data_IF_598500909973
#
_entry.id   IF_598500909973
#
_cell.length_a   1.000
_cell.length_b   1.000
_cell.length_c   1.000
_cell.angle_alpha   90.00
_cell.angle_beta   90.00
_cell.angle_gamma   90.00
#
_symmetry.space_group_name_H-M   'P 1'
#
loop_
_entity.id
_entity.type
_entity.pdbx_description
1 polymer ?
#
# COMPACT_ATOMS: atom_id res chain seq x y z
N UNK A 1 11.74 -23.00 4.28
CA UNK A 1 10.77 -23.64 4.48
C UNK A 1 9.95 -22.38 5.22
N UNK A 2 8.73 -22.34 4.88
CA UNK A 2 7.49 -21.25 5.84
C UNK A 2 7.13 -21.97 6.88
N UNK A 3 7.62 -22.12 7.85
CA UNK A 3 7.51 -22.68 8.90
C UNK A 3 6.33 -22.06 9.50
N UNK A 4 6.27 -20.90 9.34
CA UNK A 4 5.35 -20.13 10.52
C UNK A 4 3.99 -19.56 9.92
N UNK A 5 4.10 -20.06 8.32
CA UNK A 5 2.76 -20.22 7.55
C UNK A 5 2.95 -18.61 6.93
N UNK A 6 3.84 -17.59 7.25
CA UNK A 6 3.59 -16.09 6.97
C UNK A 6 3.69 -16.07 5.36
N UNK A 7 2.34 -14.78 5.45
CA UNK A 7 2.03 -14.54 4.20
C UNK A 7 3.06 -13.51 3.74
N UNK A 8 2.83 -12.62 2.38
CA UNK A 8 3.75 -11.69 2.34
C UNK A 8 3.64 -10.12 2.21
N UNK A 9 2.37 -10.11 3.06
CA UNK A 9 2.10 -8.82 3.51
C UNK A 9 1.92 -8.93 5.50
N UNK A 10 2.38 -10.02 5.79
CA UNK A 10 2.30 -10.01 7.01
C UNK A 10 3.82 -9.14 7.91
N UNK A 11 4.61 -9.10 7.08
CA UNK A 11 6.09 -8.71 7.63
C UNK A 11 5.98 -6.87 7.75
N UNK A 12 4.70 -6.51 6.76
CA UNK A 12 4.46 -4.88 6.92
C UNK A 12 2.99 -4.24 7.40
N UNK A 13 2.58 -5.61 8.24
CA UNK A 13 1.02 -5.06 8.59
C UNK A 13 1.53 -3.96 9.44
N UNK A 14 2.18 -3.87 10.55
CA UNK A 14 2.40 -2.90 11.42
C UNK A 14 2.21 -1.63 10.62
N UNK A 15 3.35 -1.28 9.61
CA UNK A 15 2.87 -0.10 8.70
C UNK A 15 1.91 0.08 8.37
N UNK A 16 1.08 -0.89 7.84
CA UNK A 16 -0.01 -0.89 6.88
C UNK A 16 -1.36 -0.42 8.11
N UNK A 17 -1.18 -0.96 8.84
CA UNK A 17 -2.03 -0.14 9.94
C UNK A 17 -1.35 0.60 10.69
N UNK A 18 -0.39 1.25 10.95
CA UNK A 18 -0.07 2.97 11.21
C UNK A 18 -0.50 3.77 10.25
N UNK A 19 -0.39 3.21 9.03
CA UNK A 19 -0.62 4.41 7.61
C UNK A 19 -1.83 4.37 7.80
N UNK A 20 -3.47 3.25 8.36
CA UNK A 20 -4.44 3.24 8.07
C UNK A 20 -5.00 4.41 8.91
N UNK A 21 -4.18 4.34 10.60
CA UNK A 21 -4.45 5.26 11.71
C UNK A 21 -4.13 6.47 11.30
N UNK A 22 -2.93 6.59 10.72
CA UNK A 22 -2.67 8.16 9.85
C UNK A 22 -3.79 8.59 9.21
N UNK A 23 -4.00 7.74 8.26
CA UNK A 23 -5.12 8.73 7.70
C UNK A 23 -6.47 8.59 8.02
N UNK A 24 -7.12 7.87 9.24
CA UNK A 24 -8.29 7.81 9.87
C UNK A 24 -8.25 9.31 10.61
N UNK A 25 -6.97 9.57 11.17
CA UNK A 25 -6.81 10.57 12.12
C UNK A 25 -6.72 11.85 11.33
N UNK A 26 -6.10 12.03 10.60
CA UNK A 26 -6.02 13.15 9.27
C UNK A 26 -7.37 13.56 8.95
N UNK A 27 -8.36 12.46 8.57
CA UNK A 27 -10.19 12.58 8.25
C UNK A 27 -10.38 13.70 9.43
N UNK A 28 -10.42 12.76 10.75
CA UNK A 28 -10.98 13.23 12.05
C UNK A 28 -10.50 14.72 12.11
N UNK A 29 -9.30 15.06 11.96
CA UNK A 29 -9.06 16.56 11.82
C UNK A 29 -9.58 17.54 11.61
N UNK A 30 -9.85 16.99 9.87
CA UNK A 30 -10.18 17.78 8.64
C UNK A 30 -11.91 17.75 9.56
N UNK A 31 -12.79 16.89 9.65
CA UNK A 31 -13.52 16.83 10.40
C UNK A 31 -13.90 18.02 11.55
N UNK A 32 -12.85 18.03 12.40
CA UNK A 32 -12.73 18.61 13.56
C UNK A 32 -12.20 20.96 12.98
N UNK A 33 -12.02 20.52 12.10
CA UNK A 33 -11.62 21.80 11.47
C UNK A 33 -12.94 22.34 10.72
N UNK A 34 -14.05 21.70 10.38
CA UNK A 34 -15.25 22.03 10.06
C UNK A 34 -16.27 22.20 10.67
N UNK A 35 -15.77 21.62 11.75
CA UNK A 35 -16.89 21.90 12.75
C UNK A 35 -16.14 22.50 14.04
N UNK A 36 -15.54 23.82 13.74
CA UNK A 36 -14.37 24.47 14.40
C UNK A 36 -15.53 25.48 15.66
N UNK A 37 -14.77 25.32 16.56
CA UNK A 37 -15.51 26.60 17.62
C UNK A 37 -15.41 27.56 17.84
N UNK A 38 -16.50 28.75 17.40
CA UNK A 38 -16.44 29.57 17.83
C UNK A 38 -15.95 30.19 18.77
N UNK A 39 -15.24 30.70 19.61
CA UNK A 39 -14.82 31.54 20.46
C UNK A 39 -14.88 32.94 20.62
N UNK A 40 -15.27 33.55 21.57
CA UNK A 40 -15.69 34.93 21.92
C UNK A 40 -15.41 35.20 22.99
N UNK A 41 -14.24 36.06 23.14
CA UNK A 41 -13.80 36.91 24.32
C UNK A 41 -14.24 38.10 24.73
N UNK A 42 -14.76 38.80 26.20
CA UNK A 42 -14.66 39.81 26.25
C UNK A 42 -16.15 40.54 26.18
N UNK A 43 -17.41 39.56 25.94
CA UNK A 43 -18.59 39.47 25.53
C UNK A 43 -19.53 39.37 26.85
N UNK A 44 -20.58 40.19 27.05
CA UNK A 44 -21.17 39.96 28.27
C UNK A 44 -22.41 39.53 28.00
N UNK A 45 -22.61 37.96 27.73
CA UNK A 45 -23.73 37.23 27.84
C UNK A 45 -24.41 37.46 26.20
N UNK A 46 -23.88 36.63 25.16
CA UNK A 46 -24.51 36.60 24.36
C UNK A 46 -25.64 35.35 24.13
N UNK A 47 -26.48 36.17 23.77
CA UNK A 47 -28.07 35.41 23.81
C UNK A 47 -28.25 34.76 22.64
N UNK A 48 -28.71 33.60 22.30
CA UNK A 48 -28.91 32.48 21.43
C UNK A 48 -29.30 32.66 20.49
N UNK A 49 -30.16 33.84 20.32
CA UNK A 49 -31.01 34.68 19.24
C UNK A 49 -29.74 35.44 18.50
N UNK A 50 -28.50 35.96 19.15
CA UNK A 50 -27.34 36.74 18.68
C UNK A 50 -26.61 35.06 17.91
N UNK A 51 -26.49 34.44 18.40
CA UNK A 51 -25.37 33.17 17.92
C UNK A 51 -26.18 32.59 16.46
N UNK A 52 -27.54 32.35 16.77
CA UNK A 52 -28.65 32.36 15.43
C UNK A 52 -27.91 33.36 14.70
N UNK A 53 -28.22 34.43 14.94
CA UNK A 53 -28.01 35.60 14.14
C UNK A 53 -26.75 35.56 13.27
N UNK A 54 -25.54 35.35 14.15
CA UNK A 54 -24.40 35.03 13.46
C UNK A 54 -24.32 33.67 12.75
N UNK A 55 -24.41 32.57 13.01
CA UNK A 55 -24.22 31.29 12.15
C UNK A 55 -25.24 31.49 10.91
N UNK A 56 -26.43 32.69 10.85
CA UNK A 56 -27.39 32.48 9.64
C UNK A 56 -27.05 33.73 8.47
N UNK A 57 -26.38 35.08 9.15
CA UNK A 57 -25.96 35.82 8.43
C UNK A 57 -24.10 36.04 8.34
N UNK A 58 -23.65 34.84 8.90
CA UNK A 58 -22.18 35.03 8.93
C UNK A 58 -21.42 36.56 9.30
N UNK A 59 -22.16 37.10 9.88
CA UNK A 59 -21.82 38.87 10.53
C UNK A 59 -22.01 38.74 11.72
N UNK A 60 -20.55 39.38 12.42
CA UNK A 60 -20.96 39.42 13.99
C UNK A 60 -21.05 41.16 14.64
N UNK A 61 -21.61 41.70 15.14
CA UNK A 61 -21.45 43.01 15.52
C UNK A 61 -20.92 42.72 16.97
N UNK A 62 -19.69 42.76 17.14
CA UNK A 62 -18.61 42.53 18.84
C UNK A 62 -18.38 44.11 19.14
N UNK A 63 -18.90 44.60 20.44
CA UNK A 63 -18.02 45.37 21.23
C UNK A 63 -16.67 46.19 21.35
N UNK A 64 -15.86 47.23 21.37
CA UNK A 64 -15.13 47.51 20.95
C UNK A 64 -14.18 46.79 21.90
N UNK A 65 -14.08 45.88 22.59
CA UNK A 65 -13.17 44.94 23.58
C UNK A 65 -12.96 43.79 23.02
N UNK A 66 -13.74 43.01 22.47
CA UNK A 66 -14.93 42.17 22.22
C UNK A 66 -14.08 41.14 20.98
N UNK A 67 -13.21 40.14 21.01
CA UNK A 67 -12.80 39.27 20.11
C UNK A 67 -13.34 38.36 20.01
N UNK A 68 -13.09 37.99 18.59
CA UNK A 68 -14.00 36.32 18.22
C UNK A 68 -12.49 35.39 17.25
N UNK A 69 -12.97 34.42 17.70
CA UNK A 69 -11.57 33.61 16.58
C UNK A 69 -12.16 32.35 16.62
N UNK A 70 -11.91 31.44 15.61
CA UNK A 70 -12.27 30.06 15.73
C UNK A 70 -11.29 29.03 16.62
N UNK A 71 -11.74 28.51 17.57
CA UNK A 71 -10.80 27.36 18.05
C UNK A 71 -10.52 26.00 17.23
N UNK A 72 -9.77 25.83 16.30
CA UNK A 72 -9.12 25.04 15.76
C UNK A 72 -8.12 24.33 16.10
N UNK A 73 -7.67 22.77 16.27
CA UNK A 73 -6.44 22.16 16.22
C UNK A 73 -5.76 22.69 15.18
N UNK A 74 -4.44 23.02 15.91
CA UNK A 74 -3.10 22.85 14.94
C UNK A 74 -2.40 22.06 14.15
N UNK A 75 -2.31 21.33 13.81
CA UNK A 75 -2.16 20.40 12.86
C UNK A 75 -1.24 21.00 11.96
N UNK A 76 0.06 20.15 12.59
CA UNK A 76 1.57 20.17 11.63
C UNK A 76 1.31 19.22 10.30
N UNK A 77 0.61 19.77 9.44
CA UNK A 77 0.30 19.14 7.95
C UNK A 77 2.30 18.47 7.30
N UNK A 78 3.12 19.10 7.62
CA UNK A 78 4.35 18.91 7.35
C UNK A 78 4.61 17.24 7.73
N UNK A 79 4.66 17.41 9.36
CA UNK A 79 4.97 16.32 9.99
C UNK A 79 4.04 15.33 9.95
N UNK A 80 2.85 14.94 9.46
CA UNK A 80 1.78 14.64 9.41
C UNK A 80 2.63 13.79 8.13
N UNK A 81 2.52 14.72 6.94
CA UNK A 81 3.37 14.19 5.32
C UNK A 81 4.36 13.36 5.45
N UNK A 82 5.55 13.71 6.21
CA UNK A 82 6.66 13.19 6.37
C UNK A 82 6.91 11.76 7.11
N UNK A 83 5.70 11.69 8.08
CA UNK A 83 5.54 10.50 8.80
C UNK A 83 4.78 9.54 7.93
N UNK A 84 4.02 9.78 6.83
CA UNK A 84 3.09 9.12 6.09
C UNK A 84 4.22 8.33 5.00
N UNK A 85 5.22 9.70 4.36
CA UNK A 85 5.99 8.96 3.32
C UNK A 85 7.33 8.19 3.85
N UNK A 86 7.50 8.27 5.37
CA UNK A 86 8.30 7.33 5.63
C UNK A 86 7.95 6.14 5.85
N UNK A 87 6.56 5.63 6.28
CA UNK A 87 5.96 4.61 6.42
C UNK A 87 6.17 4.01 4.98
N UNK A 88 5.56 4.12 4.30
CA UNK A 88 5.44 4.09 2.41
C UNK A 88 6.73 4.09 2.02
N UNK A 89 7.75 4.42 2.17
CA UNK A 89 9.23 3.97 1.99
C UNK A 89 9.73 2.77 3.03
N UNK A 90 9.46 2.32 4.34
CA UNK A 90 9.17 1.22 4.72
C UNK A 90 8.27 -0.06 4.13
N UNK A 91 7.37 0.44 4.04
CA UNK A 91 6.41 -0.73 3.33
C UNK A 91 7.47 -1.47 2.14
N UNK A 92 7.89 -0.35 0.92
CA UNK A 92 8.62 -0.83 0.16
C UNK A 92 9.69 -1.70 0.32
N UNK A 93 10.37 -1.02 1.12
CA UNK A 93 11.89 -1.88 1.81
C UNK A 93 11.64 -3.01 2.14
N UNK A 94 10.65 -3.66 3.06
CA UNK A 94 10.15 -4.33 3.74
C UNK A 94 9.33 -5.71 2.98
N UNK A 95 8.69 -4.85 2.34
CA UNK A 95 7.82 -6.27 1.68
C UNK A 95 8.83 -6.45 0.09
N UNK A 96 10.05 -5.63 0.29
CA UNK A 96 11.33 -5.97 -1.39
C UNK A 96 10.24 -5.55 -2.41
N UNK A 97 9.06 -4.67 -2.75
CA UNK A 97 8.71 -4.35 -4.02
C UNK A 97 9.02 -2.66 -3.94
N UNK A 98 9.01 -2.51 -5.39
CA UNK A 98 9.70 -1.50 -5.81
C UNK A 98 8.84 -0.33 -5.97
N UNK A 99 8.83 0.60 -5.42
CA UNK A 99 7.53 1.88 -5.61
C UNK A 99 7.72 2.21 -6.92
N UNK A 100 6.93 1.80 -8.26
CA UNK A 100 6.57 1.72 -9.20
C UNK A 100 6.08 3.64 -9.63
N UNK A 101 5.59 4.01 -8.53
CA UNK A 101 4.98 5.64 -9.12
C UNK A 101 6.25 6.59 -8.35
N UNK A 102 7.03 6.52 -8.06
CA UNK A 102 8.09 7.15 -8.01
C UNK A 102 8.93 7.51 -9.49
N UNK A 103 9.13 9.11 -9.18
CA UNK A 103 10.00 9.66 -10.97
C UNK A 103 10.68 9.12 -10.78
N UNK A 104 11.70 8.71 -9.62
CA UNK A 104 12.83 8.10 -9.75
C UNK A 104 12.75 6.75 -10.99
N UNK A 105 11.49 5.95 -10.83
CA UNK A 105 11.51 4.65 -11.54
C UNK A 105 11.12 5.58 -12.82
N UNK A 106 11.06 6.52 -13.15
CA UNK A 106 10.01 7.13 -15.18
C UNK A 106 11.35 7.16 -15.58
N UNK A 107 12.18 8.03 -14.78
CA UNK A 107 13.37 8.52 -15.17
C UNK A 107 14.15 8.05 -16.84
N UNK A 108 14.97 8.64 -17.84
CA UNK A 108 15.88 7.79 -18.89
C UNK A 108 17.03 6.66 -17.95
N UNK A 109 16.34 5.99 -17.31
CA UNK A 109 17.51 5.06 -16.76
C UNK A 109 17.76 4.00 -17.63
N UNK A 110 18.92 3.28 -17.84
CA UNK A 110 19.52 2.06 -18.60
C UNK A 110 18.69 1.22 -18.12
N UNK A 111 18.64 -0.50 -19.12
CA UNK A 111 18.00 -1.20 -18.65
C UNK A 111 18.69 -2.34 -17.20
N UNK A 112 19.81 -1.99 -17.21
CA UNK A 112 20.85 -2.78 -16.64
C UNK A 112 20.60 -1.70 -14.71
N UNK A 113 19.98 -0.81 -14.72
CA UNK A 113 19.85 -0.01 -13.71
C UNK A 113 18.12 -0.26 -13.03
N UNK A 114 17.69 -0.44 -13.87
CA UNK A 114 16.11 -1.43 -14.04
C UNK A 114 15.99 -2.17 -12.64
N UNK A 115 17.46 -3.70 -13.91
CA UNK A 115 17.60 -4.55 -13.27
C UNK A 115 17.73 -4.55 -12.03
N UNK A 116 18.69 -3.80 -11.80
CA UNK A 116 19.07 -3.71 -10.20
C UNK A 116 17.77 -3.28 -9.08
N UNK A 117 16.85 -2.14 -9.83
CA UNK A 117 16.20 -2.03 -8.84
C UNK A 117 14.90 -3.20 -8.62
N UNK A 118 14.85 -3.87 -9.51
CA UNK A 118 14.22 -5.06 -9.58
C UNK A 118 14.45 -6.22 -8.54
N UNK A 119 15.65 -6.63 -8.69
CA UNK A 119 16.43 -7.34 -8.13
C UNK A 119 16.02 -8.02 -6.80
N UNK A 120 15.40 -7.23 -6.30
CA UNK A 120 14.50 -7.39 -4.30
C UNK A 120 12.99 -8.93 -5.47
N UNK A 121 12.26 -8.14 -5.73
CA UNK A 121 11.37 -8.87 -5.84
C UNK A 121 11.48 -10.07 -6.90
N UNK A 122 12.81 -10.15 -7.53
CA UNK A 122 12.90 -11.35 -8.45
C UNK A 122 13.55 -11.98 -7.89
N UNK A 123 14.38 -11.91 -6.71
CA UNK A 123 14.96 -13.05 -5.90
C UNK A 123 13.79 -13.60 -5.01
N UNK A 124 12.74 -12.94 -4.34
CA UNK A 124 11.14 -13.61 -3.94
C UNK A 124 10.37 -14.30 -4.60
N UNK A 125 10.51 -14.02 -6.08
CA UNK A 125 9.48 -14.88 -7.05
C UNK A 125 10.59 -16.18 -7.41
N UNK A 126 11.84 -16.07 -7.53
CA UNK A 126 12.44 -17.22 -7.54
C UNK A 126 11.99 -18.18 -6.56
N UNK A 127 12.49 -17.88 -5.28
CA UNK A 127 11.88 -18.54 -4.04
C UNK A 127 10.95 -19.17 -3.92
N UNK A 128 9.55 -18.33 -4.03
CA UNK A 128 8.46 -18.76 -4.32
C UNK A 128 8.30 -19.70 -5.39
N UNK A 129 8.47 -19.40 -6.90
CA UNK A 129 9.05 -20.31 -7.78
C UNK A 129 8.95 -21.71 -7.66
N UNK A 130 10.64 -21.97 -6.97
CA UNK A 130 11.00 -22.85 -6.23
C UNK A 130 10.35 -24.05 -5.43
N UNK A 131 9.29 -23.43 -4.23
CA UNK A 131 8.41 -23.81 -3.54
C UNK A 131 7.57 -24.50 -3.79
N UNK A 132 6.48 -23.38 -4.88
CA UNK A 132 5.28 -24.08 -5.53
C UNK A 132 5.92 -25.11 -6.70
N UNK A 133 6.97 -25.29 -7.20
CA UNK A 133 7.79 -26.59 -8.44
C UNK A 133 7.55 -27.84 -7.27
N UNK A 134 8.12 -27.61 -6.29
CA UNK A 134 8.59 -29.13 -5.19
C UNK A 134 6.89 -29.07 -5.38
N UNK A 135 5.46 -28.77 -4.86
CA UNK A 135 4.38 -28.93 -4.35
C UNK A 135 3.61 -29.40 -5.78
N UNK A 136 3.90 -28.99 -6.76
CA UNK A 136 3.46 -29.53 -8.16
C UNK A 136 4.03 -30.77 -8.75
N UNK A 137 5.33 -30.88 -8.02
CA UNK A 137 5.81 -32.23 -8.39
C UNK A 137 5.20 -33.57 -7.04
N UNK A 138 5.08 -32.92 -5.88
CA UNK A 138 4.63 -33.89 -5.23
C UNK A 138 2.85 -34.31 -5.43
N UNK A 139 2.14 -33.18 -6.03
CA UNK A 139 0.54 -33.04 -5.93
C UNK A 139 0.92 -34.22 -7.44
N UNK A 140 1.52 -34.07 -7.94
CA UNK A 140 1.76 -35.02 -9.50
C UNK A 140 1.68 -36.55 -8.64
N UNK A 141 2.95 -36.87 -8.39
CA UNK A 141 3.05 -37.96 -8.04
C UNK A 141 1.54 -38.39 -6.85
N UNK A 142 1.47 -37.81 -6.12
CA UNK A 142 0.07 -38.03 -5.77
C UNK A 142 -0.89 -38.74 -6.56
N UNK A 143 -1.05 -38.25 -7.92
CA UNK A 143 -2.07 -38.61 -8.50
C UNK A 143 -1.50 -39.79 -9.18
N UNK A 144 -0.44 -40.15 -10.03
CA UNK A 144 0.01 -40.85 -10.50
C UNK A 144 -0.52 -42.26 -9.47
N UNK A 145 -0.14 -42.16 -7.80
CA UNK A 145 -0.62 -42.83 -7.03
C UNK A 145 -2.33 -42.99 -7.08
N UNK A 146 -2.99 -42.78 -7.08
CA UNK A 146 -4.47 -42.50 -7.14
C UNK A 146 -4.92 -43.14 -8.17
N UNK A 147 -4.04 -42.94 -9.39
CA UNK A 147 -4.41 -43.50 -10.71
C UNK A 147 -3.99 -45.21 -10.94
N UNK A 148 -2.94 -45.71 -10.28
CA UNK A 148 -2.42 -46.49 -10.42
C UNK A 148 -3.01 -47.59 -9.46
N UNK A 149 -3.74 -47.06 -8.47
CA UNK A 149 -4.35 -47.84 -7.63
C UNK A 149 -5.98 -48.09 -8.32
N UNK A 150 -6.36 -46.98 -8.61
CA UNK A 150 -7.61 -47.23 -9.60
C UNK A 150 -7.86 -48.00 -10.98
N UNK A 151 -6.58 -48.27 -11.77
CA UNK A 151 -6.70 -49.15 -12.91
C UNK A 151 -6.07 -50.16 -12.56
N UNK A 152 -5.82 -50.57 -11.19
CA UNK A 152 -5.23 -51.89 -10.45
C UNK A 152 -3.72 -51.90 -11.70
N UNK A 153 -3.13 -50.32 -12.41
CA UNK A 153 -1.62 -50.72 -13.02
C UNK A 153 -0.51 -50.56 -12.43
N UNK A 154 0.57 -50.99 -12.23
CA UNK A 154 1.60 -50.06 -12.08
C UNK A 154 2.06 -49.18 -13.17
N UNK A 155 2.06 -48.19 -12.81
CA UNK A 155 2.53 -46.63 -13.49
C UNK A 155 3.81 -46.19 -12.98
N UNK A 156 4.53 -45.93 -13.57
CA UNK A 156 5.88 -45.62 -13.53
C UNK A 156 5.91 -44.20 -13.26
N UNK A 157 7.01 -43.49 -12.23
CA UNK A 157 7.03 -42.13 -11.83
C UNK A 157 7.52 -41.58 -12.78
N UNK A 158 6.77 -40.44 -13.14
CA UNK A 158 6.88 -40.08 -14.51
C UNK A 158 7.50 -38.35 -13.86
N UNK A 159 6.98 -38.49 -12.68
CA UNK A 159 6.62 -36.64 -12.11
C UNK A 159 8.15 -36.13 -12.37
N UNK A 160 9.34 -36.73 -12.25
CA UNK A 160 10.54 -36.02 -12.33
C UNK A 160 11.28 -35.83 -14.34
N UNK A 161 10.27 -36.40 -14.84
CA UNK A 161 10.35 -36.20 -16.27
C UNK A 161 9.45 -35.04 -16.88
N UNK A 162 8.56 -33.98 -16.38
CA UNK A 162 7.87 -32.86 -16.03
C UNK A 162 8.55 -32.27 -15.64
N UNK A 163 8.78 -30.72 -16.52
CA UNK A 163 9.51 -29.74 -16.18
C UNK A 163 8.05 -28.70 -16.10
N UNK A 164 8.34 -27.92 -15.00
CA UNK A 164 6.96 -26.56 -15.18
C UNK A 164 8.12 -25.12 -15.03
N UNK A 165 7.98 -24.75 -16.14
CA UNK A 165 8.70 -23.58 -16.64
C UNK A 165 7.17 -22.66 -16.40
N UNK A 166 7.79 -21.42 -15.62
CA UNK A 166 7.27 -19.95 -14.34
C UNK A 166 7.19 -18.99 -15.76
N UNK A 167 6.68 -18.25 -16.54
CA UNK A 167 7.26 -17.22 -17.18
C UNK A 167 7.03 -16.21 -16.47
N UNK A 168 7.75 -15.03 -16.70
CA UNK A 168 7.51 -13.59 -16.49
C UNK A 168 6.83 -13.40 -17.17
N UNK A 169 5.96 -12.24 -16.87
CA UNK A 169 4.56 -11.71 -17.40
C UNK A 169 5.12 -9.87 -17.22
N UNK A 170 6.63 -9.53 -17.81
CA UNK A 170 6.58 -8.34 -17.88
C UNK A 170 6.30 -7.69 -19.22
N UNK A 171 5.82 -6.49 -19.23
CA UNK A 171 5.21 -5.65 -20.27
C UNK A 171 6.34 -5.91 -21.52
N UNK A 172 6.56 -6.76 -22.44
CA UNK A 172 7.59 -6.44 -23.75
C UNK A 172 7.27 -5.16 -24.37
N UNK A 173 7.95 -4.19 -24.16
CA UNK A 173 8.34 -3.53 -24.92
C UNK A 173 8.63 -4.21 -26.26
N UNK A 174 7.37 -3.85 -27.12
CA UNK A 174 7.75 -4.41 -28.43
C UNK A 174 8.53 -3.46 -29.28
N UNK A 175 10.22 -3.67 -29.09
CA UNK A 175 10.86 -2.91 -30.29
C UNK A 175 10.36 -4.12 -31.59
N UNK A 176 9.69 -3.16 -32.26
CA UNK A 176 9.62 -3.94 -33.76
C UNK A 176 10.62 -3.98 -34.06
N UNK A 177 11.47 -4.60 -35.10
CA UNK A 177 12.54 -5.15 -35.63
C UNK A 177 12.66 -4.07 -36.62
N UNK A 178 13.21 -2.81 -36.84
CA UNK A 178 13.64 -2.32 -38.39
C UNK A 178 14.07 -3.67 -38.83
N UNK A 179 12.62 -3.92 -40.00
CA UNK A 179 13.15 -4.83 -41.21
C UNK A 179 13.79 -3.99 -42.17
N UNK A 180 15.30 -3.29 -42.01
CA UNK A 180 15.43 -2.72 -43.06
C UNK A 180 15.43 -3.38 -45.04
N UNK A 181 15.02 -2.95 -45.55
CA UNK A 181 15.29 -3.22 -46.96
C UNK A 181 16.85 -3.56 -46.92
#
# INVERSE_FOLDING_TARGET
NNYDEIGDYEPVQDQLDALALTFSNETDDLQSIANAILAIYGAMATDEKEIDAINKNKVAKLPTDAKMEFVVKNVNIDAVKHHIDQNLDLIYQISKTPDLTDDKFSGQQSGVAMQYKLWGIEQCRVTKARYFRRALYQRIKLLLQIISLAENRTIYDISQKIDFIFYKNLPLCHSRPLTGT
#
